data_IF_959442952360
#
_entry.id   IF_959442952360
#
_cell.length_a   1.000
_cell.length_b   1.000
_cell.length_c   1.000
_cell.angle_alpha   90.00
_cell.angle_beta   90.00
_cell.angle_gamma   90.00
#
_symmetry.space_group_name_H-M   'P 1'
#
loop_
_entity.id
_entity.type
_entity.pdbx_description
1 polymer ?
#
# COMPACT_ATOMS: atom_id res chain seq x y z
N UNK A 1 22.53 -16.38 63.30
CA UNK A 1 21.34 -17.88 62.33
C UNK A 1 20.37 -16.64 61.62
N UNK A 2 20.98 -16.59 59.77
CA UNK A 2 19.55 -16.06 59.52
C UNK A 2 18.57 -17.04 58.85
N UNK A 3 17.50 -17.13 59.21
CA UNK A 3 16.65 -17.91 58.80
C UNK A 3 16.33 -17.60 57.43
N UNK A 4 16.29 -18.23 56.35
CA UNK A 4 16.45 -17.80 54.76
C UNK A 4 14.15 -18.18 54.62
N UNK A 5 13.17 -17.42 54.82
CA UNK A 5 12.21 -18.03 54.90
C UNK A 5 11.54 -17.52 53.27
N UNK A 6 11.93 -19.24 52.67
CA UNK A 6 11.48 -19.05 51.21
C UNK A 6 9.89 -19.04 50.78
N UNK A 7 9.29 -17.54 50.14
CA UNK A 7 7.91 -17.51 50.26
C UNK A 7 7.69 -17.90 48.87
N UNK A 8 6.99 -18.91 48.83
CA UNK A 8 6.19 -19.38 47.85
C UNK A 8 4.93 -18.69 47.02
N UNK A 9 5.33 -18.49 46.23
CA UNK A 9 4.19 -17.97 45.41
C UNK A 9 2.90 -18.83 45.68
N UNK A 10 1.39 -18.17 45.91
CA UNK A 10 0.68 -18.68 45.37
C UNK A 10 0.10 -19.52 43.92
N UNK A 11 -1.18 -20.19 43.82
CA UNK A 11 -1.32 -20.80 42.87
C UNK A 11 -2.70 -19.60 41.74
N UNK A 12 -2.86 -19.09 43.02
CA UNK A 12 -4.07 -18.05 42.86
C UNK A 12 -3.44 -16.77 42.21
N UNK A 13 -2.35 -16.01 43.07
CA UNK A 13 -1.53 -15.30 42.32
C UNK A 13 -1.19 -15.71 41.08
N UNK A 14 -0.55 -16.84 40.35
CA UNK A 14 -0.30 -17.16 39.23
C UNK A 14 -1.20 -17.05 38.27
N UNK A 15 -2.64 -17.28 38.79
CA UNK A 15 -3.95 -17.11 38.14
C UNK A 15 -4.30 -16.01 37.48
N UNK A 16 -4.42 -14.78 38.50
CA UNK A 16 -4.94 -14.05 38.17
C UNK A 16 -3.66 -13.26 37.20
N UNK A 17 -2.44 -13.32 37.13
CA UNK A 17 -1.89 -12.46 36.30
C UNK A 17 -2.24 -13.04 35.04
N UNK A 18 -2.23 -14.31 34.87
CA UNK A 18 -2.39 -14.65 33.57
C UNK A 18 -3.68 -14.14 32.81
N UNK A 19 -4.26 -14.07 34.00
CA UNK A 19 -5.95 -13.21 33.68
C UNK A 19 -5.74 -12.22 32.93
N UNK A 20 -5.06 -11.45 34.02
CA UNK A 20 -4.69 -9.71 33.58
C UNK A 20 -3.98 -9.65 32.36
N UNK A 21 -2.90 -10.31 31.87
CA UNK A 21 -2.18 -10.17 30.67
C UNK A 21 -2.89 -11.18 29.36
N UNK A 22 -3.98 -11.95 30.07
CA UNK A 22 -4.81 -12.27 28.58
C UNK A 22 -5.85 -11.01 28.44
N UNK A 23 -6.05 -10.44 28.78
CA UNK A 23 -7.29 -8.83 28.92
C UNK A 23 -6.37 -8.03 28.24
N UNK A 24 -5.25 -7.31 28.57
CA UNK A 24 -4.28 -6.44 28.16
C UNK A 24 -3.44 -6.83 26.57
N UNK A 25 -3.60 -8.15 26.91
CA UNK A 25 -2.85 -8.68 25.35
C UNK A 25 -3.44 -8.44 24.39
N UNK A 26 -5.13 -9.26 24.82
CA UNK A 26 -6.39 -8.96 23.50
C UNK A 26 -6.24 -7.48 23.18
N UNK A 27 -6.73 -6.13 24.13
CA UNK A 27 -6.44 -5.24 23.18
C UNK A 27 -5.36 -4.25 22.84
N UNK A 28 -4.47 -4.68 22.89
CA UNK A 28 -3.19 -4.55 22.25
C UNK A 28 -2.90 -5.28 20.89
N UNK A 29 -3.32 -6.28 20.87
CA UNK A 29 -3.49 -6.86 19.23
C UNK A 29 -4.39 -6.28 18.22
N UNK A 30 -5.42 -5.93 19.20
CA UNK A 30 -6.40 -5.28 17.99
C UNK A 30 -6.44 -3.90 17.73
N UNK A 31 -5.61 -3.24 18.29
CA UNK A 31 -4.99 -2.06 18.20
C UNK A 31 -4.06 -1.78 16.90
N UNK A 32 -2.84 -3.20 17.14
CA UNK A 32 -2.15 -3.15 16.50
C UNK A 32 -2.27 -3.52 14.87
N UNK A 33 -3.52 -3.85 14.95
CA UNK A 33 -3.55 -4.52 13.62
C UNK A 33 -4.30 -3.65 12.35
N UNK A 34 -5.16 -2.89 13.72
CA UNK A 34 -5.60 -1.29 13.08
C UNK A 34 -4.59 -0.60 12.60
N UNK A 35 -3.31 -0.35 13.31
CA UNK A 35 -2.30 0.87 13.03
C UNK A 35 -1.24 0.03 12.12
N UNK A 36 -1.70 -1.38 11.90
CA UNK A 36 -0.56 -1.78 10.45
C UNK A 36 -1.30 -1.48 9.01
N UNK A 37 -2.39 -1.56 9.43
CA UNK A 37 -3.22 -1.46 8.12
C UNK A 37 -2.99 -0.18 7.47
N UNK A 38 -3.29 0.99 8.47
CA UNK A 38 -3.38 1.90 8.33
C UNK A 38 -1.87 2.69 7.68
N UNK A 39 -0.77 1.68 8.74
CA UNK A 39 0.74 2.01 7.76
C UNK A 39 1.26 1.43 6.39
N UNK A 40 0.26 0.58 5.90
CA UNK A 40 0.21 0.06 4.45
C UNK A 40 -0.59 1.26 3.58
N UNK A 41 -1.71 1.40 3.99
CA UNK A 41 -2.27 2.45 3.65
C UNK A 41 -1.36 3.80 3.15
N UNK A 42 -0.62 4.06 3.97
CA UNK A 42 0.58 5.40 3.84
C UNK A 42 1.49 4.72 2.77
N UNK A 43 2.24 3.40 2.88
CA UNK A 43 3.13 3.29 1.92
C UNK A 43 2.53 3.21 0.92
N UNK A 44 1.22 2.86 0.27
CA UNK A 44 0.44 2.46 -0.65
C UNK A 44 0.54 3.68 -1.21
N UNK A 45 0.34 5.09 -0.56
CA UNK A 45 0.31 6.24 -0.93
C UNK A 45 1.01 7.18 -1.02
N UNK A 46 2.52 6.65 -0.72
CA UNK A 46 3.64 7.16 -1.06
C UNK A 46 4.57 6.26 -1.67
N UNK A 47 4.62 5.20 -2.04
CA UNK A 47 4.75 4.43 -3.35
C UNK A 47 4.18 5.07 -4.72
N UNK A 48 2.61 5.66 -4.80
CA UNK A 48 1.88 6.01 -5.82
C UNK A 48 2.07 7.36 -6.07
N UNK A 49 2.83 8.00 -5.02
CA UNK A 49 3.07 9.45 -5.58
C UNK A 49 4.95 9.28 -5.83
N UNK A 50 5.35 8.54 -5.72
CA UNK A 50 6.54 8.03 -6.23
C UNK A 50 6.15 7.76 -7.73
N UNK A 51 5.72 7.33 -7.73
CA UNK A 51 5.19 6.90 -9.50
C UNK A 51 4.75 8.35 -9.96
N UNK A 52 4.31 8.77 -9.52
CA UNK A 52 4.03 10.29 -10.09
C UNK A 52 5.19 11.25 -10.33
N UNK A 53 5.99 11.13 -9.62
CA UNK A 53 7.10 11.86 -9.80
C UNK A 53 7.85 11.43 -10.58
N UNK A 54 8.30 10.13 -10.60
CA UNK A 54 9.27 9.31 -11.88
C UNK A 54 8.68 9.77 -13.33
N UNK A 55 7.13 9.14 -13.66
CA UNK A 55 6.79 9.25 -14.07
C UNK A 55 6.68 10.18 -15.14
N UNK A 56 6.83 11.12 -14.65
CA UNK A 56 6.94 12.77 -15.15
C UNK A 56 8.81 13.12 -15.30
N UNK A 57 9.19 12.63 -14.90
CA UNK A 57 10.73 12.66 -15.15
C UNK A 57 10.80 11.30 -15.82
N UNK A 58 10.06 10.35 -16.56
CA UNK A 58 10.27 9.68 -17.70
C UNK A 58 9.78 9.85 -18.91
N UNK A 59 8.45 10.55 -19.26
CA UNK A 59 8.03 11.43 -19.74
C UNK A 59 8.55 12.84 -20.49
N UNK A 60 9.96 13.38 -19.82
CA UNK A 60 10.70 14.34 -20.13
C UNK A 60 12.07 13.98 -20.08
N UNK A 61 12.56 12.83 -20.10
CA UNK A 61 13.78 12.18 -20.27
C UNK A 61 13.89 11.24 -21.37
N UNK A 62 13.02 10.71 -21.90
CA UNK A 62 12.63 9.79 -22.93
C UNK A 62 13.24 9.89 -24.51
N UNK A 63 13.00 11.46 -24.52
CA UNK A 63 12.98 12.22 -26.00
C UNK A 63 11.67 12.62 -26.65
N UNK A 64 10.87 10.98 -26.27
CA UNK A 64 9.65 11.07 -27.14
C UNK A 64 8.63 11.54 -26.43
N UNK A 65 8.75 12.22 -25.63
CA UNK A 65 7.64 12.70 -24.39
C UNK A 65 6.35 11.68 -24.38
N UNK A 66 6.75 10.70 -23.90
CA UNK A 66 5.96 9.53 -23.83
C UNK A 66 5.65 8.37 -22.57
N UNK A 67 5.01 8.06 -22.20
CA UNK A 67 5.15 7.13 -21.17
C UNK A 67 5.05 5.90 -21.58
N UNK A 68 4.76 5.54 -22.57
CA UNK A 68 5.92 4.43 -23.62
C UNK A 68 5.22 4.18 -25.10
N UNK A 69 6.01 2.70 -25.33
CA UNK A 69 5.46 2.49 -27.11
C UNK A 69 4.22 1.87 -26.81
N UNK A 70 3.54 1.51 -25.96
CA UNK A 70 3.00 0.52 -25.70
C UNK A 70 1.63 0.43 -25.17
N UNK A 71 0.33 0.42 -25.40
CA UNK A 71 -0.97 0.77 -24.40
C UNK A 71 -0.66 -0.49 -23.62
N UNK A 72 -1.12 -0.14 -22.00
CA UNK A 72 -1.14 -0.81 -20.63
C UNK A 72 -2.48 -0.36 -20.85
N UNK A 73 -3.34 -1.83 -20.49
CA UNK A 73 -4.51 -1.82 -19.59
C UNK A 73 -5.09 -2.77 -18.53
N UNK A 74 -4.98 -2.23 -17.21
CA UNK A 74 -5.20 -3.37 -16.30
C UNK A 74 -3.77 -4.14 -16.32
N UNK A 75 -3.00 -3.61 -16.20
CA UNK A 75 -1.42 -4.23 -16.18
C UNK A 75 -0.26 -3.63 -16.34
N UNK A 76 0.30 -3.92 -14.83
CA UNK A 76 1.67 -3.27 -14.71
C UNK A 76 2.80 -3.79 -15.20
N UNK A 77 2.63 -4.57 -16.20
CA UNK A 77 4.08 -5.75 -16.28
C UNK A 77 4.26 -5.79 -17.96
N UNK A 78 3.69 -4.88 -18.66
CA UNK A 78 3.45 -4.44 -20.03
C UNK A 78 4.82 -4.13 -20.68
N UNK A 79 5.71 -4.35 -21.48
CA UNK A 79 6.57 -4.44 -22.15
C UNK A 79 6.81 -3.03 -22.85
N UNK A 80 7.66 -2.20 -23.02
CA UNK A 80 7.72 -0.92 -23.70
C UNK A 80 6.76 0.24 -23.07
N UNK A 81 6.00 0.13 -21.53
CA UNK A 81 5.54 1.07 -20.97
C UNK A 81 6.99 1.68 -19.41
N UNK A 82 6.26 2.82 -19.09
CA UNK A 82 7.08 3.20 -17.78
C UNK A 82 7.09 1.99 -17.04
N UNK A 83 6.27 1.38 -16.55
CA UNK A 83 6.36 0.68 -15.69
C UNK A 83 7.22 -0.62 -15.75
N UNK A 84 7.57 -1.22 -16.70
CA UNK A 84 8.66 -2.01 -17.01
C UNK A 84 9.88 -1.64 -16.91
N UNK A 85 10.29 -0.20 -17.98
CA UNK A 85 11.57 0.13 -18.15
C UNK A 85 12.19 0.85 -16.83
N UNK A 86 11.25 1.64 -16.14
CA UNK A 86 11.74 2.51 -14.99
C UNK A 86 12.22 1.77 -13.69
N UNK A 87 12.90 1.34 -13.21
CA UNK A 87 13.46 0.25 -12.27
C UNK A 87 12.80 1.05 -11.39
N UNK A 88 12.78 2.36 -10.64
CA UNK A 88 12.10 3.09 -9.59
C UNK A 88 10.32 2.88 -9.36
N UNK A 89 10.12 3.51 -10.82
CA UNK A 89 8.74 2.90 -10.62
C UNK A 89 7.83 1.53 -10.54
N UNK A 90 8.62 0.71 -11.12
CA UNK A 90 8.79 -0.76 -11.02
C UNK A 90 8.90 -1.34 -9.57
N UNK A 91 9.53 -0.92 -8.80
CA UNK A 91 9.73 -1.19 -7.07
C UNK A 91 8.53 -0.57 -6.38
N UNK A 92 8.46 0.45 -6.95
CA UNK A 92 7.05 1.26 -6.30
C UNK A 92 5.95 0.79 -6.46
N UNK A 93 5.90 0.00 -7.46
CA UNK A 93 4.46 -0.86 -7.73
C UNK A 93 4.47 -2.37 -7.17
N UNK A 94 5.68 -2.97 -7.09
CA UNK A 94 5.46 -4.07 -5.86
C UNK A 94 5.83 -3.85 -3.99
N UNK A 95 6.66 -2.75 -4.19
CA UNK A 95 6.04 -2.02 -2.80
C UNK A 95 4.78 -1.79 -2.39
N UNK A 96 3.61 -1.41 -3.30
CA UNK A 96 2.32 -1.02 -3.22
C UNK A 96 1.64 -2.39 -3.23
N UNK A 97 1.95 -3.51 -3.79
CA UNK A 97 1.72 -4.81 -4.17
C UNK A 97 2.13 -5.58 -2.67
N UNK A 98 2.87 -5.49 -2.25
CA UNK A 98 2.93 -5.73 -0.98
C UNK A 98 2.65 -5.43 0.18
N UNK A 99 2.01 -3.73 0.38
CA UNK A 99 1.62 -3.29 0.89
C UNK A 99 0.21 -3.40 1.22
N UNK A 100 -0.42 -3.54 0.00
CA UNK A 100 -2.26 -3.77 -0.07
C UNK A 100 -2.51 -5.52 0.07
N UNK A 101 -1.34 -6.19 0.91
CA UNK A 101 -1.56 -7.42 0.91
C UNK A 101 -2.01 -8.71 0.06
N UNK A 102 -0.78 -8.11 -1.04
CA UNK A 102 -1.06 -8.80 -2.51
C UNK A 102 -2.18 -8.92 -3.15
N UNK A 103 -2.83 -8.10 -3.08
CA UNK A 103 -4.11 -7.38 -4.04
C UNK A 103 -3.64 -6.70 -5.39
N UNK A 104 -4.59 -6.63 -6.42
CA UNK A 104 -4.13 -5.86 -7.05
C UNK A 104 -3.87 -4.27 -7.32
N UNK A 105 -2.92 -3.96 -8.14
CA UNK A 105 -2.28 -2.86 -8.63
C UNK A 105 -3.07 -2.91 -10.26
N UNK A 106 -3.86 -1.83 -10.25
CA UNK A 106 -4.18 -1.96 -11.87
C UNK A 106 -3.37 -0.82 -12.87
N UNK A 107 -2.45 -0.82 -13.50
CA UNK A 107 -2.33 0.25 -14.10
C UNK A 107 -2.35 0.31 -16.07
N UNK A 108 -2.46 1.68 -16.14
CA UNK A 108 -2.98 2.05 -17.42
C UNK A 108 -2.25 3.21 -18.17
N UNK A 109 -1.70 2.44 -18.96
CA UNK A 109 -0.51 3.66 -19.68
C UNK A 109 -0.66 3.89 -21.17
N UNK A 110 -0.88 4.82 -21.95
CA UNK A 110 -0.73 5.32 -23.60
C UNK A 110 0.65 5.56 -23.38
N UNK A 111 0.87 6.75 -24.95
CA UNK A 111 1.66 7.41 -24.62
C UNK A 111 1.55 8.73 -24.02
N UNK A 112 0.35 9.36 -24.23
CA UNK A 112 0.08 10.80 -23.60
C UNK A 112 -0.51 10.49 -22.25
N UNK A 113 -0.84 9.60 -21.60
CA UNK A 113 -1.63 9.64 -20.31
C UNK A 113 -1.38 8.07 -19.34
N UNK A 114 -1.17 8.14 -18.40
CA UNK A 114 -1.50 7.14 -17.55
C UNK A 114 -2.10 7.54 -15.96
N UNK A 115 -2.84 6.09 -15.32
CA UNK A 115 -3.34 5.94 -14.30
C UNK A 115 -3.02 4.96 -13.56
N UNK A 116 -2.33 5.17 -12.45
CA UNK A 116 -2.27 3.68 -11.19
C UNK A 116 -2.91 3.76 -10.16
N UNK A 117 -3.62 2.49 -9.99
CA UNK A 117 -4.49 2.54 -8.56
C UNK A 117 -4.05 1.27 -7.84
N UNK A 118 -4.51 1.06 -6.79
CA UNK A 118 -3.98 0.17 -5.97
C UNK A 118 -5.11 -0.33 -4.76
N UNK A 119 -5.46 -1.18 -4.13
CA UNK A 119 -6.61 -1.38 -3.37
C UNK A 119 -5.72 -1.21 -1.74
N UNK A 120 -6.45 -0.03 -0.69
CA UNK A 120 -6.39 0.26 -0.20
C UNK A 120 -6.30 -1.12 1.60
N UNK A 121 -5.45 -1.03 2.04
CA UNK A 121 -5.51 -2.12 2.90
C UNK A 121 -6.72 -2.22 4.75
N UNK A 122 -6.95 -0.48 4.70
CA UNK A 122 -8.02 -0.54 5.56
C UNK A 122 -9.28 -0.42 5.55
N UNK A 123 -9.98 -0.82 3.84
CA UNK A 123 -10.57 -0.20 3.46
C UNK A 123 -10.76 -1.29 1.76
N UNK A 124 -10.44 -2.29 1.62
CA UNK A 124 -10.56 -3.29 0.41
C UNK A 124 -11.72 -2.76 -0.49
N UNK A 125 -12.64 -2.11 -0.11
CA UNK A 125 -13.69 -1.58 -1.72
C UNK A 125 -13.20 -0.01 -1.98
N UNK A 126 -12.26 0.26 -1.59
CA UNK A 126 -11.70 1.89 -2.23
C UNK A 126 -9.87 1.74 -2.68
N UNK A 127 -10.04 2.08 -3.34
CA UNK A 127 -9.16 1.98 -4.39
C UNK A 127 -8.46 4.01 -4.08
N UNK A 128 -6.55 3.91 -3.80
CA UNK A 128 -6.13 5.18 -4.07
C UNK A 128 -5.35 5.05 -5.64
N UNK A 129 -5.19 6.01 -6.17
CA UNK A 129 -5.38 6.29 -7.42
C UNK A 129 -4.23 7.49 -7.83
N UNK A 130 -2.81 7.18 -8.85
CA UNK A 130 -2.38 8.61 -9.16
C UNK A 130 -2.85 8.40 -10.95
N UNK A 131 -2.71 9.75 -11.30
CA UNK A 131 -2.53 9.87 -12.63
C UNK A 131 -1.88 11.02 -13.22
N UNK A 132 -1.86 11.20 -14.48
CA UNK A 132 -0.70 11.81 -15.65
C UNK A 132 -1.20 13.72 -15.11
N UNK A 133 -2.74 14.33 -14.73
CA UNK A 133 -3.18 14.58 -14.81
C UNK A 133 -2.31 15.92 -13.16
N UNK A 134 -1.51 14.95 -12.60
CA UNK A 134 -1.22 15.40 -11.17
C UNK A 134 -2.28 15.17 -10.52
N UNK A 135 -3.24 14.49 -10.70
CA UNK A 135 -4.39 13.98 -9.56
C UNK A 135 -4.02 12.87 -8.66
N UNK A 136 -4.53 12.75 -7.39
CA UNK A 136 -4.76 11.54 -6.51
C UNK A 136 -6.56 11.95 -6.12
N UNK A 137 -6.26 10.55 -5.85
CA UNK A 137 -7.88 10.04 -5.24
C UNK A 137 -7.67 9.07 -4.61
N UNK A 138 -9.24 9.05 -3.64
CA UNK A 138 -9.47 7.79 -2.85
C UNK A 138 -11.20 7.86 -3.48
N UNK A 139 -10.99 6.58 -4.41
CA UNK A 139 -12.25 6.13 -5.06
C UNK A 139 -12.87 4.81 -4.60
N UNK A 140 -14.01 4.45 -4.51
CA UNK A 140 -14.99 3.12 -4.81
C UNK A 140 -14.60 2.39 -6.03
N UNK A 141 -15.12 3.75 -7.22
CA UNK A 141 -14.82 2.91 -8.46
C UNK A 141 -13.36 2.16 -8.87
N UNK A 142 -13.80 1.41 -9.26
CA UNK A 142 -12.65 0.85 -9.89
C UNK A 142 -11.97 1.49 -11.08
N UNK A 143 -10.16 1.58 -11.52
CA UNK A 143 -9.96 2.02 -12.43
C UNK A 143 -10.18 1.54 -13.55
N UNK A 144 -10.47 0.47 -13.60
CA UNK A 144 -10.86 -0.47 -15.04
C UNK A 144 -10.16 0.14 -16.05
N UNK A 145 -10.35 0.25 -17.31
CA UNK A 145 -8.91 0.70 -18.59
C UNK A 145 -8.68 2.21 -18.35
N UNK A 146 -9.04 3.03 -17.22
CA UNK A 146 -9.27 4.27 -17.49
C UNK A 146 -8.01 4.93 -17.32
N UNK A 147 -7.26 5.99 -18.11
CA UNK A 147 -5.93 6.51 -17.84
C UNK A 147 -6.11 7.74 -16.96
N UNK A 148 -7.42 8.29 -16.28
CA UNK A 148 -7.44 9.41 -15.48
C UNK A 148 -8.59 8.41 -14.05
N UNK A 149 -7.70 9.19 -13.03
CA UNK A 149 -8.15 8.73 -11.75
C UNK A 149 -9.86 8.86 -11.82
N UNK A 150 -11.23 7.98 -11.28
CA UNK A 150 -12.09 8.36 -10.94
C UNK A 150 -12.37 9.25 -9.65
N UNK A 151 -13.20 10.24 -9.90
CA UNK A 151 -13.69 11.02 -8.91
C UNK A 151 -13.34 10.26 -6.89
N UNK A 152 -13.26 11.51 -6.44
CA UNK A 152 -13.17 10.73 -5.40
C UNK A 152 -15.04 10.58 -4.71
N UNK A 153 -14.82 9.66 -3.47
CA UNK A 153 -16.16 8.81 -2.76
C UNK A 153 -15.77 8.47 -1.70
#
# INVERSE_FOLDING_TARGET
MYNNRSRGFTLIELLVVIAIIGVLSAVVLASLNTARSKGNDAAIQSDLSTIQTQAEIYYGSTGNNSYGTATATGSCTVAGTMFVVDTTIAKAIAGAESANGSGTVVCNASATAYAVSSTMSTDTTRNWCVDSTGGSSKSQTALGTATVCPAAS
#
